data_IF_952701268922
#
_entry.id   IF_952701268922
#
_cell.length_a   1.000
_cell.length_b   1.000
_cell.length_c   1.000
_cell.angle_alpha   90.00
_cell.angle_beta   90.00
_cell.angle_gamma   90.00
#
_symmetry.space_group_name_H-M   'P 1'
#
loop_
_entity.id
_entity.type
_entity.pdbx_description
1 polymer ?
#
# COMPACT_ATOMS: atom_id res chain seq x y z
N UNK A 1 4.67 11.98 -10.36
CA UNK A 1 5.16 10.79 -9.15
C UNK A 1 4.11 10.21 -7.80
N UNK A 2 3.64 9.15 -7.92
CA UNK A 2 2.86 8.86 -7.34
C UNK A 2 3.25 7.75 -6.48
N UNK A 3 2.24 6.85 -5.53
CA UNK A 3 1.98 5.65 -5.55
C UNK A 3 2.68 4.53 -6.63
N UNK A 4 3.67 3.85 -5.73
CA UNK A 4 4.73 2.42 -6.41
C UNK A 4 3.18 1.30 -7.02
N UNK A 5 2.35 1.16 -5.80
CA UNK A 5 1.18 -0.13 -5.75
C UNK A 5 0.16 1.11 -4.67
N UNK A 6 -0.94 1.34 -5.09
CA UNK A 6 -2.43 1.36 -4.77
C UNK A 6 -3.37 0.29 -4.35
N UNK A 7 -3.96 -0.12 -3.31
CA UNK A 7 -5.16 -1.05 -3.08
C UNK A 7 -5.98 -0.33 -2.53
N UNK A 8 -7.15 0.36 -3.77
CA UNK A 8 -8.07 1.04 -2.74
C UNK A 8 -9.43 0.10 -2.23
N UNK A 9 -9.49 -1.44 -2.99
CA UNK A 9 -9.88 -2.57 -2.59
C UNK A 9 -10.00 -3.37 -3.01
N UNK A 10 -9.93 -4.78 -2.92
CA UNK A 10 -9.78 -5.84 -3.13
C UNK A 10 -9.83 -7.16 -2.73
N UNK A 11 -9.29 -8.51 -2.77
CA UNK A 11 -9.53 -9.57 -1.80
C UNK A 11 -8.46 -10.43 -2.52
N UNK A 12 -7.66 -10.98 -1.55
CA UNK A 12 -6.62 -12.43 -2.19
C UNK A 12 -5.53 -11.47 -2.79
N UNK A 13 -4.85 -10.37 -2.77
CA UNK A 13 -4.26 -9.92 -3.50
C UNK A 13 -2.47 -10.02 -3.39
N UNK A 14 -2.09 -10.51 -4.25
CA UNK A 14 -0.20 -10.40 -3.90
C UNK A 14 0.63 -9.42 -4.34
N UNK A 15 1.74 -9.01 -4.00
CA UNK A 15 2.79 -8.00 -4.90
C UNK A 15 3.84 -8.72 -4.07
N UNK A 16 5.23 -9.11 -4.75
CA UNK A 16 6.58 -9.48 -4.12
C UNK A 16 7.41 -9.32 -5.53
N UNK A 17 8.60 -8.89 -4.80
CA UNK A 17 9.42 -9.06 -5.60
C UNK A 17 9.93 -7.65 -6.01
N UNK A 18 9.42 -6.24 -6.06
CA UNK A 18 9.23 -5.25 -6.14
C UNK A 18 10.15 -4.13 -6.54
N UNK A 19 10.65 -3.10 -6.92
CA UNK A 19 11.61 -2.10 -7.01
C UNK A 19 10.97 -1.00 -7.26
N UNK A 20 11.10 -0.39 -6.33
CA UNK A 20 9.83 1.06 -6.33
C UNK A 20 10.69 2.25 -6.04
N UNK A 21 11.18 3.06 -7.17
CA UNK A 21 11.90 4.15 -6.60
C UNK A 21 11.04 6.06 -6.88
N UNK A 22 11.23 6.92 -5.73
CA UNK A 22 10.64 8.13 -6.97
C UNK A 22 9.72 8.68 -6.02
N UNK A 23 8.63 7.06 -5.37
CA UNK A 23 7.22 7.40 -5.71
C UNK A 23 6.93 7.78 -4.44
N UNK A 24 5.53 7.12 -4.06
CA UNK A 24 4.46 7.51 -2.85
C UNK A 24 4.79 5.94 -1.84
N UNK A 25 5.51 5.22 -2.08
CA UNK A 25 5.58 4.15 -1.82
C UNK A 25 5.03 3.04 -2.04
N UNK A 26 4.42 1.72 -1.27
CA UNK A 26 3.37 0.89 -1.29
C UNK A 26 2.10 0.87 -0.47
N UNK A 27 1.06 1.73 -1.07
CA UNK A 27 -0.05 2.00 -0.23
C UNK A 27 -1.19 1.00 0.08
N UNK A 28 -1.70 0.35 0.82
CA UNK A 28 -3.05 0.45 1.17
C UNK A 28 -3.91 1.40 0.62
N UNK A 29 -4.73 1.55 0.17
CA UNK A 29 -5.49 2.79 0.15
C UNK A 29 -5.61 4.00 -0.65
N UNK A 30 -6.44 5.13 -0.84
CA UNK A 30 -7.83 5.50 0.22
C UNK A 30 -8.61 4.68 0.30
N UNK A 31 -8.84 3.88 1.02
CA UNK A 31 -10.13 2.91 1.56
C UNK A 31 -11.01 4.07 1.95
N UNK A 32 -12.32 3.80 1.28
CA UNK A 32 -13.66 4.57 1.57
C UNK A 32 -13.73 5.39 0.77
N UNK A 33 -14.93 5.97 0.27
CA UNK A 33 -16.06 6.81 -0.50
C UNK A 33 -16.54 6.18 -1.79
N UNK A 34 -15.87 4.54 -2.11
CA UNK A 34 -16.11 4.57 -3.50
C UNK A 34 -16.94 3.16 -3.63
N UNK A 35 -17.44 2.82 -4.65
CA UNK A 35 -18.55 1.71 -4.40
C UNK A 35 -17.92 0.85 -3.70
N UNK A 36 -16.71 0.26 -3.84
CA UNK A 36 -16.50 -0.62 -2.91
C UNK A 36 -15.00 -0.36 -1.85
N UNK A 37 -15.28 -0.35 -0.83
CA UNK A 37 -14.25 -0.11 0.51
C UNK A 37 -13.76 -1.30 1.31
N UNK A 38 -13.54 -2.41 0.64
CA UNK A 38 -13.35 -3.80 1.02
C UNK A 38 -11.83 -3.75 0.63
N UNK A 39 -10.92 -4.09 1.49
CA UNK A 39 -9.29 -4.84 1.28
C UNK A 39 -8.80 -6.10 2.51
N UNK A 40 -8.97 -6.97 1.82
CA UNK A 40 -8.98 -8.10 2.84
C UNK A 40 -7.72 -9.12 2.07
N UNK A 41 -7.25 -10.12 2.85
CA UNK A 41 -5.75 -10.65 2.55
C UNK A 41 -5.20 -10.27 0.97
N UNK A 42 -4.32 -9.76 1.91
CA UNK A 42 -3.46 -8.85 0.72
C UNK A 42 -1.45 -9.06 1.72
N UNK A 43 -0.96 -9.67 0.79
CA UNK A 43 0.40 -10.00 1.05
C UNK A 43 1.51 -9.20 -0.33
N UNK A 44 1.78 -7.83 0.51
CA UNK A 44 3.34 -7.54 -0.37
C UNK A 44 4.76 -7.51 0.58
N UNK A 45 5.54 -8.64 -0.35
CA UNK A 45 6.75 -9.29 0.25
C UNK A 45 7.67 -9.30 -0.60
N UNK A 46 9.24 -9.08 -0.45
CA UNK A 46 10.40 -9.02 -0.84
C UNK A 46 10.82 -7.77 -1.62
N UNK A 47 10.11 -6.76 -0.98
CA UNK A 47 10.53 -5.55 -2.39
C UNK A 47 11.29 -4.41 -1.57
N UNK A 48 11.58 -3.73 -2.44
CA UNK A 48 12.82 -2.43 -2.14
C UNK A 48 11.95 -1.59 -2.50
N UNK A 49 12.08 -0.39 -1.21
CA UNK A 49 11.27 0.85 -1.84
C UNK A 49 12.12 2.11 -1.29
N UNK A 50 12.56 2.58 -2.58
CA UNK A 50 13.94 3.69 -2.32
C UNK A 50 13.52 5.15 -2.51
N UNK A 51 14.21 6.13 -2.32
CA UNK A 51 14.11 7.52 -2.61
C UNK A 51 12.71 8.18 -2.71
N UNK A 52 11.63 7.52 -1.94
CA UNK A 52 10.33 7.66 -1.78
C UNK A 52 10.08 8.40 -1.02
N UNK A 53 8.32 8.79 -1.30
CA UNK A 53 7.95 9.86 -0.08
C UNK A 53 7.38 8.51 1.41
N UNK A 54 7.10 7.55 0.89
CA UNK A 54 6.99 6.82 2.11
C UNK A 54 7.30 5.55 1.53
N UNK A 55 7.53 4.27 2.67
CA UNK A 55 7.70 3.36 2.68
C UNK A 55 6.81 2.20 2.53
N UNK A 56 6.36 1.81 3.49
CA UNK A 56 4.70 1.11 3.68
C UNK A 56 3.79 2.28 4.06
N UNK A 57 2.40 2.08 3.77
CA UNK A 57 1.79 3.37 4.17
C UNK A 57 0.37 2.40 3.67
N UNK A 58 -0.75 2.80 4.82
CA UNK A 58 -2.40 2.16 5.02
C UNK A 58 -3.04 3.58 5.13
N UNK A 59 -3.77 4.17 4.41
CA UNK A 59 -4.54 5.43 4.31
C UNK A 59 -6.20 4.94 3.75
N UNK A 60 -7.27 5.91 4.95
CA UNK A 60 -8.43 5.64 4.85
C UNK A 60 -9.01 7.16 4.75
N UNK A 61 -10.12 7.24 4.14
CA UNK A 61 -10.93 8.39 3.76
C UNK A 61 -11.75 8.88 5.16
N UNK A 62 -11.09 10.09 5.73
CA UNK A 62 -11.76 10.49 6.59
C UNK A 62 -13.56 10.66 6.80
N UNK A 63 -14.50 9.99 7.73
CA UNK A 63 -15.38 10.00 7.68
C UNK A 63 -16.52 9.02 6.66
N UNK A 64 -15.50 8.16 6.02
CA UNK A 64 -15.70 7.27 5.38
C UNK A 64 -15.88 6.30 5.91
N UNK A 65 -16.27 5.19 5.27
CA UNK A 65 -16.97 3.27 5.69
C UNK A 65 -15.89 2.46 5.13
N UNK A 66 -15.68 1.44 5.59
CA UNK A 66 -14.92 0.45 4.55
C UNK A 66 -14.14 -0.45 5.77
N UNK A 67 -13.17 -2.01 5.26
CA UNK A 67 -12.88 -2.61 5.97
C UNK A 67 -11.30 -2.81 5.11
N UNK A 68 -10.62 -2.92 6.27
CA UNK A 68 -8.94 -3.15 5.87
C UNK A 68 -8.09 -4.36 7.24
N UNK A 69 -8.45 -5.31 6.60
CA UNK A 69 -8.00 -6.58 7.33
C UNK A 69 -7.22 -7.94 6.37
N UNK A 70 -6.44 -8.46 7.29
CA UNK A 70 -5.36 -9.35 6.28
C UNK A 70 -4.20 -9.11 5.94
N UNK A 71 -3.65 -7.84 5.89
CA UNK A 71 -2.68 -7.36 5.19
C UNK A 71 -1.49 -7.36 6.03
N UNK A 72 -0.75 -8.23 5.11
CA UNK A 72 0.98 -8.27 5.58
C UNK A 72 1.82 -7.44 4.46
N UNK A 73 2.89 -7.14 5.27
CA UNK A 73 3.64 -6.34 4.79
C UNK A 73 5.42 -7.51 5.26
N UNK A 74 5.98 -7.87 4.35
CA UNK A 74 7.04 -8.87 4.80
C UNK A 74 8.15 -8.63 3.75
N UNK A 75 9.31 -8.61 4.69
CA UNK A 75 10.82 -8.17 3.92
C UNK A 75 10.38 -7.19 2.89
N UNK A 76 9.99 -5.83 3.74
CA UNK A 76 10.17 -4.75 2.50
C UNK A 76 11.62 -4.03 3.17
N UNK A 77 12.10 -3.79 1.96
CA UNK A 77 13.61 -3.11 2.36
C UNK A 77 13.20 -1.51 2.12
N UNK A 78 13.67 -0.77 2.90
CA UNK A 78 13.44 0.52 2.51
C UNK A 78 14.77 1.25 2.43
N UNK A 79 14.85 2.40 1.68
CA UNK A 79 16.17 3.17 1.89
C UNK A 79 15.91 4.84 1.35
N UNK A 80 16.61 5.85 1.72
CA UNK A 80 16.42 7.39 1.20
C UNK A 80 14.76 7.97 1.36
N UNK A 81 13.71 7.51 2.75
CA UNK A 81 12.51 7.77 2.50
C UNK A 81 12.46 9.00 3.36
N UNK A 82 11.48 10.29 2.51
CA UNK A 82 11.45 11.67 2.99
C UNK A 82 10.34 11.86 3.62
N UNK A 83 9.64 11.39 4.55
CA UNK A 83 8.94 11.69 5.14
C UNK A 83 8.66 10.41 6.12
#
# INVERSE_FOLDING_TARGET
>A
QDDCLAINSGTNIIFSGGYCSGGHGLSIGSVGGRSNNVVDTVHISSTQVVNSQNGVRVKAVAGATGSIKGVTYQDITLSGITS
#
